data_IF_027223020677
#
_entry.id   IF_027223020677
#
_cell.length_a   1.000
_cell.length_b   1.000
_cell.length_c   1.000
_cell.angle_alpha   90.00
_cell.angle_beta   90.00
_cell.angle_gamma   90.00
#
_symmetry.space_group_name_H-M   'P 1'
#
loop_
_entity.id
_entity.type
_entity.pdbx_description
1 polymer ?
#
# COMPACT_ATOMS: atom_id res chain seq x y z
N UNK A 1 -25.16 8.15 -19.97
CA UNK A 1 -24.69 8.62 -20.63
C UNK A 1 -25.86 8.06 -21.95
N UNK A 2 -26.46 9.15 -22.38
CA UNK A 2 -27.86 9.19 -23.43
C UNK A 2 -27.42 8.69 -25.12
N UNK A 3 -27.53 7.76 -25.30
CA UNK A 3 -27.28 6.99 -26.77
C UNK A 3 -28.07 7.86 -27.45
N UNK A 4 -27.65 9.11 -28.75
CA UNK A 4 -28.24 9.24 -29.71
C UNK A 4 -28.26 8.56 -30.67
N UNK A 5 -29.98 8.60 -31.51
CA UNK A 5 -29.61 8.09 -32.50
C UNK A 5 -30.58 8.87 -33.82
N UNK A 6 -29.84 8.97 -34.97
CA UNK A 6 -30.36 9.37 -35.87
C UNK A 6 -30.77 8.60 -37.05
N UNK A 7 -32.42 8.51 -37.49
CA UNK A 7 -32.97 7.54 -38.07
C UNK A 7 -33.65 8.09 -39.40
N UNK A 8 -33.16 7.70 -40.62
CA UNK A 8 -33.18 8.60 -41.81
C UNK A 8 -34.93 8.01 -42.16
N UNK A 9 -35.92 8.86 -42.76
CA UNK A 9 -36.77 8.54 -43.35
C UNK A 9 -37.32 7.28 -43.97
N UNK A 10 -37.77 6.60 -43.64
CA UNK A 10 -38.16 5.50 -44.78
C UNK A 10 -39.73 5.45 -45.11
N UNK A 11 -40.14 5.25 -46.23
CA UNK A 11 -41.67 5.60 -46.67
C UNK A 11 -42.04 3.87 -45.60
N UNK A 12 -43.20 4.23 -45.25
CA UNK A 12 -43.89 3.24 -44.33
C UNK A 12 -44.86 2.50 -45.33
N UNK A 13 -45.27 2.81 -46.53
CA UNK A 13 -45.93 2.25 -47.36
C UNK A 13 -45.40 1.67 -48.29
N UNK A 14 -43.91 1.55 -48.10
CA UNK A 14 -43.28 0.83 -49.21
C UNK A 14 -42.53 0.07 -48.60
N UNK A 15 -41.96 0.28 -47.18
CA UNK A 15 -41.55 -0.61 -46.03
C UNK A 15 -42.29 -2.29 -45.95
N UNK A 16 -41.63 -3.38 -45.14
CA UNK A 16 -42.18 -4.26 -45.12
C UNK A 16 -42.28 -4.18 -43.27
N UNK A 17 -43.82 -4.66 -42.87
CA UNK A 17 -44.26 -4.49 -41.26
C UNK A 17 -43.14 -4.48 -40.64
N UNK A 18 -41.95 -5.28 -40.34
CA UNK A 18 -41.33 -5.70 -39.66
C UNK A 18 -40.11 -4.73 -39.39
N UNK A 19 -40.49 -3.66 -40.65
CA UNK A 19 -39.04 -2.78 -40.59
C UNK A 19 -38.96 -1.82 -39.19
N UNK A 20 -39.90 -1.34 -38.42
CA UNK A 20 -40.47 -0.73 -37.39
C UNK A 20 -39.70 -1.56 -36.25
N UNK A 21 -40.12 -2.65 -36.20
CA UNK A 21 -39.61 -3.45 -35.15
C UNK A 21 -37.91 -3.84 -35.27
N UNK A 22 -37.57 -3.91 -36.44
CA UNK A 22 -36.02 -4.23 -36.89
C UNK A 22 -35.21 -3.37 -35.83
N UNK A 23 -35.39 -2.00 -36.36
CA UNK A 23 -34.66 -0.44 -36.09
C UNK A 23 -35.15 -0.41 -34.35
N UNK A 24 -35.91 -0.64 -33.66
CA UNK A 24 -36.56 -0.70 -32.29
C UNK A 24 -35.58 -1.94 -31.51
N UNK A 25 -35.36 -3.05 -32.13
CA UNK A 25 -34.37 -3.92 -31.80
C UNK A 25 -33.01 -4.09 -31.57
N UNK A 26 -32.45 -2.85 -33.14
CA UNK A 26 -30.87 -2.37 -33.65
C UNK A 26 -30.93 -1.43 -32.37
N UNK A 27 -31.59 -0.54 -31.98
CA UNK A 27 -31.47 0.52 -30.79
C UNK A 27 -31.15 -0.54 -29.71
N UNK A 28 -31.82 -1.13 -28.95
CA UNK A 28 -31.77 -2.23 -28.00
C UNK A 28 -30.21 -3.15 -27.91
N UNK A 29 -29.80 -3.36 -29.02
CA UNK A 29 -28.36 -4.35 -29.08
C UNK A 29 -27.66 -3.29 -28.95
N UNK A 30 -27.64 -2.64 -29.68
CA UNK A 30 -26.66 -0.75 -29.69
C UNK A 30 -26.37 -0.47 -28.39
N UNK A 31 -27.22 -0.35 -27.96
CA UNK A 31 -27.32 -0.03 -26.44
C UNK A 31 -26.73 -0.67 -25.39
N UNK A 32 -27.06 -2.05 -25.57
CA UNK A 32 -26.42 -3.03 -24.86
C UNK A 32 -24.92 -3.45 -25.00
N UNK A 33 -24.31 -3.25 -26.35
CA UNK A 33 -23.50 -3.66 -26.66
C UNK A 33 -22.68 -2.17 -26.32
N UNK A 34 -22.18 -1.20 -25.83
CA UNK A 34 -21.94 -0.21 -25.71
C UNK A 34 -21.96 -0.08 -24.47
N UNK A 35 -23.36 -0.59 -23.45
CA UNK A 35 -23.45 -0.70 -21.81
C UNK A 35 -22.00 -1.67 -21.25
N UNK A 36 -22.11 -3.07 -22.24
CA UNK A 36 -21.19 -3.95 -22.03
C UNK A 36 -19.45 -3.24 -22.14
N UNK A 37 -19.55 -2.92 -23.29
CA UNK A 37 -17.72 -2.36 -23.44
C UNK A 37 -17.30 -1.44 -22.22
N UNK A 38 -18.70 -0.44 -21.80
CA UNK A 38 -17.99 0.46 -20.86
C UNK A 38 -17.97 -0.32 -19.39
N UNK A 39 -18.43 -1.24 -19.02
CA UNK A 39 -18.49 -1.99 -17.78
C UNK A 39 -17.20 -2.96 -18.41
N UNK A 40 -16.88 -3.15 -19.34
CA UNK A 40 -15.68 -4.03 -19.38
C UNK A 40 -14.41 -3.00 -18.95
N UNK A 41 -14.73 -1.81 -19.51
CA UNK A 41 -13.14 -0.82 -19.25
C UNK A 41 -13.28 -0.34 -17.47
N UNK A 42 -14.19 -0.10 -16.97
CA UNK A 42 -14.42 0.00 -15.80
C UNK A 42 -14.26 -1.03 -14.86
N UNK A 43 -14.50 -2.55 -15.02
CA UNK A 43 -14.05 -3.45 -14.88
C UNK A 43 -12.05 -3.40 -14.82
N UNK A 44 -12.07 -3.12 -15.69
CA UNK A 44 -10.15 -3.42 -16.11
C UNK A 44 -9.64 -2.35 -15.16
N UNK A 45 -9.81 -1.26 -15.50
CA UNK A 45 -9.76 0.04 -14.45
C UNK A 45 -9.79 -0.58 -13.22
N UNK A 46 -10.63 -1.00 -12.67
CA UNK A 46 -10.84 -1.49 -11.47
C UNK A 46 -10.18 -2.67 -10.75
N UNK A 47 -9.46 -3.38 -11.37
CA UNK A 47 -8.77 -4.22 -11.31
C UNK A 47 -7.73 -3.99 -11.22
N UNK A 48 -7.01 -2.85 -12.00
CA UNK A 48 -5.79 -2.43 -12.02
C UNK A 48 -5.26 -1.92 -10.94
N UNK A 49 -6.22 -1.03 -10.49
CA UNK A 49 -6.51 -0.13 -8.70
C UNK A 49 -6.28 -1.18 -7.92
N UNK A 50 -7.03 -2.24 -7.97
CA UNK A 50 -7.22 -3.59 -6.58
C UNK A 50 -5.65 -4.17 -6.82
N UNK A 51 -5.16 -4.36 -7.61
CA UNK A 51 -3.69 -4.97 -7.40
C UNK A 51 -3.00 -3.92 -7.45
N UNK A 52 -3.01 -2.63 -7.68
CA UNK A 52 -1.78 -1.37 -6.88
C UNK A 52 -1.92 -1.69 -5.46
N UNK A 53 -3.30 -1.30 -4.71
CA UNK A 53 -4.10 -1.70 -3.87
C UNK A 53 -2.91 -2.69 -3.17
N UNK A 54 -3.50 -3.92 -3.39
CA UNK A 54 -2.93 -5.15 -2.45
C UNK A 54 -1.20 -5.39 -2.90
N UNK A 55 -0.94 -4.94 -4.13
CA UNK A 55 0.82 -4.75 -3.88
C UNK A 55 1.15 -4.04 -3.00
N UNK A 56 0.70 -2.81 -3.24
CA UNK A 56 0.97 -1.77 -1.37
C UNK A 56 0.85 -2.27 0.05
N UNK A 57 -0.05 -2.56 -0.03
CA UNK A 57 -0.13 -3.67 1.63
C UNK A 57 0.97 -5.00 1.60
N UNK A 58 1.09 -5.78 0.14
CA UNK A 58 1.82 -6.70 0.69
C UNK A 58 3.26 -6.08 0.66
N UNK A 59 3.92 -5.15 0.31
CA UNK A 59 4.96 -4.39 0.71
C UNK A 59 4.80 -3.69 1.63
N UNK A 60 4.10 -3.25 2.58
CA UNK A 60 3.95 -2.57 4.05
C UNK A 60 4.12 -3.80 4.79
N UNK A 61 3.52 -4.91 4.81
CA UNK A 61 3.42 -6.09 5.37
C UNK A 61 4.26 -6.86 5.74
N UNK A 62 5.34 -7.07 4.18
CA UNK A 62 6.42 -7.89 4.32
C UNK A 62 7.63 -7.54 4.42
N UNK A 63 7.85 -6.20 3.77
CA UNK A 63 8.86 -5.47 3.43
C UNK A 63 9.16 -4.46 4.68
N UNK A 64 8.23 -2.87 4.43
CA UNK A 64 8.76 -2.35 5.33
C UNK A 64 8.44 -2.15 6.69
N UNK A 65 7.22 -2.69 7.37
CA UNK A 65 6.69 -3.06 8.69
C UNK A 65 8.50 -3.84 9.31
N UNK A 66 8.46 -5.17 8.96
CA UNK A 66 9.87 -6.14 9.25
C UNK A 66 10.72 -4.92 9.07
N UNK A 67 11.47 -4.14 8.25
CA UNK A 67 12.56 -3.38 8.13
C UNK A 67 12.45 -1.82 9.27
N UNK A 68 11.41 -1.62 9.14
CA UNK A 68 11.57 -0.43 10.61
C UNK A 68 11.18 -1.15 11.34
N UNK A 69 10.66 -2.24 11.86
CA UNK A 69 11.28 -2.60 13.18
C UNK A 69 12.40 -3.39 13.46
N UNK A 70 13.15 -3.76 12.74
CA UNK A 70 14.70 -4.00 12.48
C UNK A 70 15.56 -2.33 13.00
N UNK A 71 15.06 -1.55 12.24
CA UNK A 71 15.64 0.04 12.97
C UNK A 71 15.30 -0.07 13.74
N UNK A 72 14.40 -0.19 14.50
CA UNK A 72 14.10 0.46 15.93
C UNK A 72 14.98 -0.64 17.09
N UNK A 73 14.84 -1.73 16.56
CA UNK A 73 15.36 -2.90 16.99
C UNK A 73 17.18 -2.42 17.31
N UNK A 74 18.09 -2.17 16.23
CA UNK A 74 19.07 -1.19 16.30
C UNK A 74 19.39 -0.49 16.98
N UNK A 75 18.76 0.99 16.93
CA UNK A 75 18.70 1.86 18.04
C UNK A 75 18.48 1.72 18.93
N UNK A 76 17.35 0.94 19.95
CA UNK A 76 17.33 0.66 21.34
C UNK A 76 18.98 0.19 21.47
N UNK A 77 19.36 -1.44 20.72
CA UNK A 77 20.66 -2.05 21.60
C UNK A 77 21.64 -1.10 21.52
N UNK A 78 22.13 0.14 20.21
CA UNK A 78 23.09 1.09 20.44
C UNK A 78 22.97 2.11 21.94
N UNK A 79 21.34 2.14 22.00
CA UNK A 79 21.32 3.04 23.35
C UNK A 79 21.72 2.60 24.56
N UNK A 80 21.44 0.68 24.64
CA UNK A 80 21.97 -0.11 25.94
C UNK A 80 23.16 0.12 25.96
N UNK A 81 23.59 -0.38 24.54
CA UNK A 81 25.06 -0.47 24.80
C UNK A 81 26.24 0.62 25.44
N UNK A 82 25.67 1.51 24.84
CA UNK A 82 26.14 3.31 25.14
C UNK A 82 25.66 3.48 26.64
N UNK A 83 24.87 3.06 27.36
CA UNK A 83 24.42 2.96 28.90
C UNK A 83 25.56 2.12 29.85
N UNK A 84 25.63 1.17 28.94
CA UNK A 84 26.41 -0.52 29.46
C UNK A 84 27.60 0.29 29.77
N UNK A 85 28.61 0.70 28.49
CA UNK A 85 29.74 1.71 28.64
C UNK A 85 30.04 2.61 29.35
N UNK A 86 28.87 3.28 29.77
CA UNK A 86 29.09 4.22 30.73
C UNK A 86 28.85 3.85 32.26
N UNK A 87 27.93 2.99 32.37
CA UNK A 87 27.82 2.13 33.83
C UNK A 87 29.51 1.60 34.22
N UNK A 88 30.15 0.54 32.96
CA UNK A 88 31.20 -0.44 33.19
C UNK A 88 32.43 0.95 33.63
N UNK A 89 32.63 2.17 32.56
CA UNK A 89 34.16 3.32 32.73
C UNK A 89 33.67 3.40 34.09
N UNK A 90 32.28 4.30 34.46
CA UNK A 90 31.93 4.37 36.12
C UNK A 90 33.00 3.65 37.25
N UNK A 91 32.11 1.94 36.78
CA UNK A 91 32.76 0.96 37.23
C UNK A 91 34.15 1.03 37.82
N UNK A 92 34.60 1.05 37.13
CA UNK A 92 36.26 1.16 36.53
C UNK A 92 37.03 1.83 37.63
N UNK A 93 36.46 3.02 37.50
CA UNK A 93 36.99 4.45 37.77
C UNK A 93 36.86 4.27 39.70
N UNK A 94 35.48 4.11 39.95
CA UNK A 94 35.34 3.58 41.63
C UNK A 94 36.31 2.47 41.93
N UNK A 95 36.41 1.32 40.98
CA UNK A 95 37.67 0.24 41.68
C UNK A 95 38.67 0.62 41.80
N UNK A 96 39.28 1.81 40.62
CA UNK A 96 40.41 2.08 40.96
C UNK A 96 40.92 2.90 42.35
N UNK A 97 40.05 4.54 42.78
CA UNK A 97 39.94 4.55 43.75
C UNK A 97 40.11 3.66 44.78
N UNK A 98 39.10 3.05 45.37
CA UNK A 98 38.78 1.75 45.92
C UNK A 98 40.05 1.40 46.30
N UNK A 99 41.04 1.24 45.17
CA UNK A 99 42.55 0.10 45.53
C UNK A 99 43.36 0.76 46.34
N UNK A 100 43.46 2.45 45.42
CA UNK A 100 44.11 3.55 45.90
C UNK A 100 43.69 3.92 47.55
N UNK A 101 43.09 3.69 48.01
CA UNK A 101 42.51 3.84 49.23
C UNK A 101 43.08 3.19 50.40
N UNK A 102 42.53 1.79 49.59
CA UNK A 102 43.09 0.68 50.52
C UNK A 102 45.03 0.54 50.45
N UNK A 103 45.50 0.91 49.24
CA UNK A 103 47.08 0.93 49.62
C UNK A 103 47.12 2.11 50.57
N UNK A 104 47.38 3.18 50.67
CA UNK A 104 46.85 4.45 51.24
C UNK A 104 46.95 3.71 53.09
N UNK A 105 45.94 3.57 53.37
CA UNK A 105 45.43 3.13 54.77
C UNK A 105 46.62 1.65 55.13
N UNK A 106 46.94 0.58 54.09
CA UNK A 106 47.95 -0.39 54.79
C UNK A 106 49.36 0.12 54.71
N UNK A 107 49.62 1.25 54.15
CA UNK A 107 50.82 1.99 54.47
C UNK A 107 50.45 2.90 55.40
N UNK A 108 50.30 3.43 56.23
CA UNK A 108 49.86 4.23 57.56
C UNK A 108 49.92 3.20 58.70
N UNK A 109 49.56 1.76 58.28
CA UNK A 109 49.59 0.64 59.66
C UNK A 109 51.01 -0.28 59.84
#
# INVERSE_FOLDING_TARGET
GEIKYEIHEFNAFNCPAWYADGVAILKELSRLGIESEVYLEKARILDFQRKKTTQKVNLYEKVQIPGYQEAIRKIKRYMEDEENLSKAASKIVKSRHAIEEEEEQNNDN
#
